data_IF_437777061308
#
_entry.id   IF_437777061308
#
_cell.length_a   1.000
_cell.length_b   1.000
_cell.length_c   1.000
_cell.angle_alpha   90.00
_cell.angle_beta   90.00
_cell.angle_gamma   90.00
#
_symmetry.space_group_name_H-M   'P 1'
#
loop_
_entity.id
_entity.type
_entity.pdbx_description
1 polymer ?
#
# COMPACT_ATOMS: atom_id res chain seq x y z
N UNK A 1 -11.20 -19.62 1.54
CA UNK A 1 -11.32 -19.50 0.57
C UNK A 1 -12.67 -18.59 -0.17
N UNK A 2 -12.52 -16.85 0.27
CA UNK A 2 -13.62 -16.28 -0.34
C UNK A 2 -13.01 -15.79 -1.71
N UNK A 3 -13.55 -16.42 -2.77
CA UNK A 3 -12.91 -15.63 -4.28
C UNK A 3 -13.75 -14.31 -4.18
N UNK A 4 -13.08 -13.34 -4.51
CA UNK A 4 -13.78 -11.93 -4.41
C UNK A 4 -14.51 -12.08 -5.72
N UNK A 5 -15.98 -12.25 -5.67
CA UNK A 5 -16.90 -11.86 -7.02
C UNK A 5 -17.04 -10.70 -7.59
N UNK A 6 -16.57 -9.98 -8.68
CA UNK A 6 -16.85 -8.87 -8.91
C UNK A 6 -18.69 -9.59 -9.56
N UNK A 7 -19.29 -8.87 -9.03
CA UNK A 7 -20.95 -8.98 -9.35
C UNK A 7 -20.80 -7.79 -10.57
N UNK A 8 -21.77 -7.70 -11.76
CA UNK A 8 -22.22 -6.55 -12.33
C UNK A 8 -23.60 -6.32 -11.81
N UNK A 9 -23.67 -5.50 -11.35
CA UNK A 9 -24.36 -5.00 -10.92
C UNK A 9 -26.03 -4.03 -12.00
N UNK A 10 -26.93 -5.26 -12.37
CA UNK A 10 -28.13 -5.33 -13.35
C UNK A 10 -29.14 -5.16 -12.51
N UNK A 11 -29.19 -3.76 -12.04
CA UNK A 11 -30.44 -3.57 -11.68
C UNK A 11 -31.81 -3.56 -13.21
N UNK A 12 -33.25 -4.11 -13.26
CA UNK A 12 -33.68 -3.99 -13.98
C UNK A 12 -35.14 -3.14 -13.19
N UNK A 13 -34.99 -2.12 -13.83
CA UNK A 13 -36.05 -1.24 -13.24
C UNK A 13 -36.97 -0.43 -14.57
N UNK A 14 -37.76 -0.79 -14.72
CA UNK A 14 -39.22 -0.22 -16.11
C UNK A 14 -38.96 0.33 -17.10
N UNK A 15 -38.96 -0.54 -18.24
CA UNK A 15 -38.85 0.06 -19.81
C UNK A 15 -38.68 1.08 -20.41
N UNK A 16 -37.07 1.87 -19.09
CA UNK A 16 -36.65 2.71 -19.99
C UNK A 16 -35.35 2.49 -20.10
N UNK A 17 -34.36 2.57 -21.69
CA UNK A 17 -33.09 2.61 -21.91
C UNK A 17 -32.43 4.03 -21.60
N UNK A 18 -32.09 3.66 -20.43
CA UNK A 18 -30.81 5.00 -20.05
C UNK A 18 -29.37 4.65 -20.43
N UNK A 19 -28.93 4.73 -21.57
CA UNK A 19 -27.57 4.11 -21.94
C UNK A 19 -26.64 5.04 -20.34
N UNK A 20 -26.65 4.13 -19.15
CA UNK A 20 -25.70 4.16 -18.43
C UNK A 20 -23.91 4.16 -18.82
N UNK A 21 -23.67 4.86 -19.35
CA UNK A 21 -22.08 4.99 -19.15
C UNK A 21 -21.38 4.10 -18.27
N UNK A 22 -20.84 3.35 -19.12
CA UNK A 22 -20.09 2.10 -18.31
C UNK A 22 -19.10 2.19 -17.31
N UNK A 23 -19.98 2.61 -16.15
CA UNK A 23 -18.66 2.65 -14.52
C UNK A 23 -18.12 0.88 -14.94
N UNK A 24 -16.99 1.10 -15.24
CA UNK A 24 -16.09 0.17 -15.12
C UNK A 24 -15.45 -0.08 -13.45
N UNK A 25 -16.39 -0.77 -13.04
CA UNK A 25 -16.04 -1.37 -11.88
C UNK A 25 -15.18 -2.22 -11.71
N UNK A 26 -14.13 -1.62 -11.69
CA UNK A 26 -12.58 -2.00 -10.97
C UNK A 26 -12.73 -2.87 -10.04
N UNK A 27 -11.82 -3.91 -10.00
CA UNK A 27 -12.14 -5.02 -8.69
C UNK A 27 -11.21 -3.92 -7.70
N UNK A 28 -11.53 -3.16 -6.70
CA UNK A 28 -11.01 -2.89 -5.82
C UNK A 28 -10.92 -4.07 -4.44
N UNK A 29 -9.54 -4.17 -4.34
CA UNK A 29 -9.47 -4.81 -2.79
C UNK A 29 -8.96 -4.05 -1.75
N UNK A 30 -9.23 -4.73 -0.77
CA UNK A 30 -8.89 -3.48 0.85
C UNK A 30 -8.37 -4.93 2.05
N UNK A 31 -7.96 -4.31 2.77
CA UNK A 31 -7.73 -4.93 4.26
C UNK A 31 -6.95 -4.40 5.09
N UNK A 32 -6.66 -5.01 6.52
CA UNK A 32 -6.01 -4.70 7.77
C UNK A 32 -5.06 -5.05 8.05
N UNK A 33 -3.99 -4.39 8.62
CA UNK A 33 -3.16 -5.04 9.04
C UNK A 33 -2.67 -4.42 10.70
N UNK A 34 -1.96 -5.30 11.29
CA UNK A 34 -1.57 -4.90 12.88
C UNK A 34 0.09 -4.24 12.71
N UNK A 35 0.38 -3.42 13.75
CA UNK A 35 1.57 -2.99 13.94
C UNK A 35 1.79 -2.37 15.56
N UNK A 36 3.23 -2.42 15.68
CA UNK A 36 3.50 -2.67 17.23
C UNK A 36 5.08 -1.53 17.51
N UNK A 37 5.44 -0.88 18.23
CA UNK A 37 6.81 -0.46 18.08
C UNK A 37 7.38 -1.55 18.99
N UNK A 38 8.92 -1.41 18.79
CA UNK A 38 9.57 -2.89 19.28
C UNK A 38 9.55 -3.06 20.31
N UNK A 39 9.19 -1.48 21.60
CA UNK A 39 8.20 -2.10 22.98
C UNK A 39 7.06 -2.51 23.47
N UNK A 40 6.39 -2.74 22.50
CA UNK A 40 5.04 -3.32 22.56
C UNK A 40 3.50 -2.25 23.02
N UNK A 41 4.91 -0.78 23.39
CA UNK A 41 3.78 0.06 24.09
C UNK A 41 2.66 1.11 23.40
N UNK A 42 2.98 1.28 21.72
CA UNK A 42 2.26 1.29 20.54
C UNK A 42 1.27 1.02 19.82
N UNK A 43 0.06 0.27 20.29
CA UNK A 43 -0.57 -0.52 18.81
C UNK A 43 -1.10 0.25 18.03
N UNK A 44 -0.14 -0.14 16.45
CA UNK A 44 -1.00 0.72 15.44
C UNK A 44 -2.19 -0.28 14.25
N UNK A 45 -2.67 0.20 14.05
CA UNK A 45 -3.47 -0.12 13.06
C UNK A 45 -3.98 0.08 11.67
N UNK A 46 -3.49 -0.57 10.86
CA UNK A 46 -3.65 0.03 9.48
C UNK A 46 -4.73 -0.57 8.64
N UNK A 47 -5.02 -0.07 7.30
CA UNK A 47 -5.92 -0.15 6.63
C UNK A 47 -5.51 -0.14 4.99
N UNK A 48 -5.79 -0.23 4.22
CA UNK A 48 -5.28 -0.28 2.87
C UNK A 48 -6.27 -1.02 1.36
N UNK A 49 -6.49 -0.25 0.73
CA UNK A 49 -7.19 -0.20 -0.59
C UNK A 49 -6.03 0.03 -1.99
N UNK A 50 -6.79 -1.53 -2.60
CA UNK A 50 -6.11 -1.05 -4.23
C UNK A 50 -7.11 -1.52 -5.48
N UNK A 51 -7.02 -1.07 -6.36
CA UNK A 51 -7.80 -0.76 -7.99
C UNK A 51 -6.95 -1.59 -8.30
N UNK A 52 -5.93 -1.51 -8.29
CA UNK A 52 -4.69 -2.74 -9.76
C UNK A 52 -3.38 -3.32 -8.82
N UNK A 53 -3.89 -3.88 -8.12
CA UNK A 53 -3.08 -4.70 -6.91
C UNK A 53 -1.50 -4.65 -6.98
N UNK A 54 -1.11 -3.33 -7.39
CA UNK A 54 -0.04 -2.75 -6.98
C UNK A 54 0.49 -1.55 -6.12
N UNK A 55 -0.86 -0.59 -6.59
CA UNK A 55 -0.89 0.63 -5.97
C UNK A 55 -2.06 0.81 -5.21
N UNK A 56 -2.33 1.46 -4.42
CA UNK A 56 -3.46 1.88 -3.55
C UNK A 56 -2.96 3.51 -2.55
N UNK A 57 -3.96 3.22 -1.44
CA UNK A 57 -4.48 4.23 -0.62
C UNK A 57 -3.75 3.28 0.93
N UNK A 58 -3.10 4.03 1.32
CA UNK A 58 -2.93 3.25 3.08
C UNK A 58 -2.87 4.17 3.98
N UNK A 59 -3.96 3.86 5.55
CA UNK A 59 -3.97 4.73 6.28
C UNK A 59 -3.93 4.26 7.58
N UNK A 60 -2.60 4.76 8.61
CA UNK A 60 -2.20 4.44 9.49
C UNK A 60 -2.79 5.00 11.13
N UNK A 61 -3.41 4.08 11.51
CA UNK A 61 -3.64 4.76 12.74
C UNK A 61 -3.07 4.52 14.05
N UNK A 62 -2.42 5.27 14.99
CA UNK A 62 -1.89 5.13 15.85
C UNK A 62 -2.64 5.30 17.63
N UNK A 63 -2.09 4.58 18.37
CA UNK A 63 -3.07 4.38 19.33
C UNK A 63 -2.75 5.62 20.34
N UNK A 64 -2.12 6.94 20.03
CA UNK A 64 -2.89 8.12 20.26
C UNK A 64 -4.00 9.16 19.60
N UNK A 65 -4.77 8.32 18.86
CA UNK A 65 -5.40 8.67 17.88
C UNK A 65 -4.98 9.52 16.53
N UNK A 66 -3.43 9.50 16.01
CA UNK A 66 -3.22 10.21 15.18
C UNK A 66 -3.45 8.86 14.10
N UNK A 67 -4.24 10.00 12.84
CA UNK A 67 -3.91 9.01 11.05
C UNK A 67 -2.90 10.03 10.27
N UNK A 68 -2.42 8.95 9.82
CA UNK A 68 -1.44 9.04 8.94
C UNK A 68 -2.63 8.29 7.52
N UNK A 69 -2.43 8.99 6.30
CA UNK A 69 -3.00 8.42 5.03
C UNK A 69 -1.98 8.79 4.11
N UNK A 70 -2.28 8.43 3.49
CA UNK A 70 -1.28 8.36 1.61
C UNK A 70 -1.40 7.14 0.71
N UNK A 71 -0.05 7.48 -0.15
CA UNK A 71 -0.29 6.26 -1.14
C UNK A 71 0.74 4.97 -1.19
N UNK A 72 0.76 3.87 -1.32
CA UNK A 72 1.85 2.78 -1.25
C UNK A 72 1.76 2.52 -2.62
N UNK A 73 2.93 1.86 -3.26
CA UNK A 73 3.47 1.32 -4.72
C UNK A 73 3.97 -0.03 -3.96
N UNK A 74 3.86 -1.04 -4.54
CA UNK A 74 4.39 -2.07 -4.82
C UNK A 74 5.65 -2.05 -6.17
N UNK A 75 6.87 -2.26 -5.64
CA UNK A 75 7.95 -2.16 -6.74
C UNK A 75 7.95 -3.50 -7.30
N UNK A 76 7.98 -3.38 -9.07
CA UNK A 76 7.87 -4.15 -10.10
C UNK A 76 9.37 -3.23 -10.60
N UNK A 77 9.04 -4.50 -11.67
CA UNK A 77 10.86 -4.14 -12.79
C UNK A 77 10.00 -3.21 -13.16
N UNK A 78 9.20 -2.74 -13.92
CA UNK A 78 8.65 -1.24 -14.24
C UNK A 78 8.83 -0.17 -13.52
N UNK A 79 8.70 0.06 -12.10
CA UNK A 79 8.89 1.10 -11.13
C UNK A 79 10.59 1.11 -11.95
N UNK A 80 10.20 2.92 -12.23
CA UNK A 80 11.86 3.66 -12.07
C UNK A 80 11.90 4.30 -10.48
N UNK A 81 13.24 4.50 -10.73
CA UNK A 81 13.69 5.28 -9.29
C UNK A 81 12.92 6.45 -9.10
N UNK A 82 12.94 7.12 -10.58
CA UNK A 82 12.04 8.39 -10.74
C UNK A 82 10.69 8.62 -10.02
N UNK A 83 9.87 7.13 -10.29
CA UNK A 83 8.30 7.53 -9.87
C UNK A 83 8.57 6.79 -8.13
N UNK A 84 9.33 6.76 -7.60
CA UNK A 84 9.34 7.08 -6.19
C UNK A 84 9.77 7.68 -5.46
N UNK A 85 10.81 8.90 -6.00
CA UNK A 85 11.42 9.58 -5.59
C UNK A 85 10.84 10.60 -5.36
N UNK A 86 9.44 11.28 -5.62
CA UNK A 86 8.47 12.16 -4.97
C UNK A 86 8.44 11.62 -3.36
N UNK A 87 8.01 10.23 -3.00
CA UNK A 87 7.65 9.63 -1.99
C UNK A 87 8.68 10.28 -0.68
N UNK A 88 10.12 10.66 -1.51
CA UNK A 88 11.01 10.59 -0.14
C UNK A 88 11.82 11.84 -0.09
N UNK A 89 11.02 12.89 -0.86
CA UNK A 89 11.58 14.14 -0.78
C UNK A 89 11.21 14.77 0.60
N UNK A 90 12.36 15.53 0.76
CA UNK A 90 12.19 16.11 2.80
C UNK A 90 12.56 14.90 3.94
N UNK A 91 12.79 13.50 3.41
CA UNK A 91 13.69 12.87 4.64
C UNK A 91 14.80 13.06 4.50
N UNK A 92 15.37 12.96 6.20
CA UNK A 92 16.59 13.31 6.67
C UNK A 92 17.50 11.97 5.61
N UNK A 93 18.37 11.86 5.74
CA UNK A 93 19.71 10.44 5.16
C UNK A 93 19.61 9.56 6.81
N UNK A 94 19.20 8.38 6.81
CA UNK A 94 19.14 8.00 8.06
C UNK A 94 18.73 6.61 8.10
N UNK A 95 18.13 6.08 7.01
CA UNK A 95 17.77 4.72 6.58
C UNK A 95 18.22 3.77 5.56
N UNK A 96 19.56 3.65 6.24
CA UNK A 96 20.38 3.02 5.27
C UNK A 96 19.90 1.87 4.66
N UNK A 97 19.30 1.79 3.20
CA UNK A 97 19.31 0.80 2.40
C UNK A 97 18.90 1.09 1.01
N UNK A 98 19.74 1.94 0.32
CA UNK A 98 20.19 2.21 -1.02
C UNK A 98 19.84 0.77 -2.00
N UNK A 99 20.47 -0.31 -1.99
CA UNK A 99 20.11 -1.40 -1.79
C UNK A 99 18.50 -1.92 -2.59
N UNK A 100 17.96 -1.55 -1.01
CA UNK A 100 15.99 -1.56 -1.24
C UNK A 100 15.90 -0.96 -2.83
N UNK A 101 16.44 -0.05 -3.30
CA UNK A 101 15.67 0.77 -3.90
C UNK A 101 16.15 0.14 -5.49
N UNK A 102 17.38 -0.35 -5.45
CA UNK A 102 18.35 -0.69 -6.75
C UNK A 102 17.44 -1.91 -7.46
N UNK A 103 16.50 -1.79 -7.91
CA UNK A 103 15.37 -2.35 -8.85
C UNK A 103 16.37 -2.06 -9.96
N UNK A 104 17.31 -2.72 -10.71
CA UNK A 104 17.74 -2.20 -12.16
C UNK A 104 17.23 -2.35 -13.41
N UNK A 105 17.18 -1.52 -14.33
CA UNK A 105 16.31 -1.82 -15.52
C UNK A 105 16.85 -2.99 -16.06
N UNK A 106 15.64 -3.74 -16.31
CA UNK A 106 15.35 -5.21 -17.58
C UNK A 106 14.60 -4.57 -18.45
N UNK A 107 15.19 -5.35 -19.77
CA UNK A 107 14.06 -4.67 -20.07
C UNK A 107 13.09 -6.10 -20.76
N UNK A 108 12.94 -6.81 -19.74
CA UNK A 108 11.58 -7.79 -19.74
C UNK A 108 10.25 -7.19 -19.66
N UNK A 109 9.52 -7.83 -20.46
CA UNK A 109 8.12 -7.34 -20.64
C UNK A 109 7.43 -8.36 -19.62
N UNK A 110 7.93 -8.66 -19.08
CA UNK A 110 7.11 -9.79 -17.85
C UNK A 110 7.25 -8.77 -16.68
N UNK A 111 6.31 -8.53 -16.05
CA UNK A 111 5.93 -7.93 -15.08
C UNK A 111 6.20 -8.93 -13.66
N UNK A 112 7.73 -8.12 -13.35
CA UNK A 112 8.37 -8.97 -12.18
C UNK A 112 7.40 -8.52 -10.95
N UNK A 113 7.12 -8.87 -10.33
CA UNK A 113 6.61 -7.98 -8.82
C UNK A 113 7.94 -8.53 -7.74
N UNK A 114 8.56 -7.60 -7.43
CA UNK A 114 9.24 -7.77 -6.41
C UNK A 114 9.01 -8.62 -5.27
N UNK A 115 7.51 -7.58 -4.57
CA UNK A 115 7.43 -8.13 -3.00
C UNK A 115 7.44 -6.88 -2.57
N UNK A 116 8.55 -5.99 -3.01
CA UNK A 116 8.57 -4.88 -1.83
C UNK A 116 7.86 -3.79 -2.07
N UNK A 117 7.11 -3.30 -1.09
CA UNK A 117 5.73 -2.31 -1.20
C UNK A 117 6.45 -1.20 -0.27
N UNK A 118 6.05 -0.12 -0.66
CA UNK A 118 6.63 1.44 -0.49
C UNK A 118 5.41 2.24 -0.18
N UNK A 119 5.30 2.98 1.41
CA UNK A 119 4.69 3.71 1.64
C UNK A 119 4.91 5.20 2.33
N UNK A 120 4.11 5.89 1.51
CA UNK A 120 5.11 7.79 2.36
C UNK A 120 3.12 7.97 2.71
N UNK A 121 2.84 8.41 4.17
CA UNK A 121 1.90 8.62 4.72
C UNK A 121 1.62 9.92 5.44
N UNK A 122 1.10 10.87 5.37
CA UNK A 122 1.06 12.04 6.13
C UNK A 122 -0.39 12.32 6.56
N UNK A 123 0.07 13.22 8.03
CA UNK A 123 -1.51 13.14 9.04
C UNK A 123 -1.55 14.54 8.87
N UNK A 124 -2.77 15.07 8.95
CA UNK A 124 -3.33 16.39 9.20
C UNK A 124 -1.98 17.56 9.35
N UNK A 125 -1.59 17.51 10.84
CA UNK A 125 -0.60 18.23 11.21
C UNK A 125 0.98 18.12 10.54
N UNK A 126 0.87 17.82 8.83
CA UNK A 126 2.17 17.86 8.06
C UNK A 126 2.96 17.00 8.53
N UNK A 127 3.21 16.11 8.99
CA UNK A 127 4.09 14.97 9.72
C UNK A 127 3.99 13.62 8.58
N UNK A 128 4.84 13.39 8.47
CA UNK A 128 5.29 12.14 7.47
C UNK A 128 5.58 11.35 8.42
N UNK A 129 4.76 9.97 7.87
CA UNK A 129 5.17 8.45 8.23
C UNK A 129 5.26 7.52 6.88
N UNK A 130 6.86 7.54 6.66
CA UNK A 130 7.06 6.44 5.78
C UNK A 130 7.60 4.72 5.84
N UNK A 131 7.33 3.82 4.78
CA UNK A 131 7.03 2.76 5.26
C UNK A 131 7.52 1.98 4.30
N UNK A 132 7.51 0.80 4.38
CA UNK A 132 8.31 -0.71 3.70
C UNK A 132 7.80 -1.95 4.49
N UNK A 133 7.26 -2.33 3.05
CA UNK A 133 7.29 -4.04 3.82
C UNK A 133 7.61 -4.80 2.39
N UNK A 134 7.58 -6.36 2.83
CA UNK A 134 7.97 -7.38 2.28
C UNK A 134 6.41 -8.05 2.07
N UNK A 135 6.37 -8.85 0.68
CA UNK A 135 5.05 -9.41 0.92
C UNK A 135 5.41 -10.40 0.80
N UNK A 136 4.71 -11.34 0.95
CA UNK A 136 4.67 -13.03 1.09
C UNK A 136 4.12 -13.71 -0.48
N UNK A 137 2.94 -13.15 -0.87
CA UNK A 137 3.20 -13.59 -2.09
C UNK A 137 2.36 -11.81 -3.17
N UNK A 138 3.88 -11.39 -3.54
CA UNK A 138 3.94 -10.16 -4.37
C UNK A 138 2.45 -10.32 -5.79
N UNK A 139 2.26 -11.16 -6.20
CA UNK A 139 1.48 -11.34 -7.40
C UNK A 139 0.05 -11.08 -7.01
N UNK A 140 -0.30 -11.20 -5.23
CA UNK A 140 -1.57 -10.75 -4.76
C UNK A 140 -1.56 -9.14 -3.81
N UNK A 141 -0.15 -8.54 -4.51
CA UNK A 141 -0.41 -7.24 -4.11
C UNK A 141 -0.34 -7.38 -2.31
N UNK A 142 -0.93 -6.59 -1.69
CA UNK A 142 -1.07 -6.36 -0.33
C UNK A 142 -2.22 -7.68 0.16
N UNK A 143 -3.14 -8.09 -0.36
CA UNK A 143 -3.59 -9.40 -0.38
C UNK A 143 -3.20 -10.53 -0.11
N UNK A 144 -1.79 -10.06 -0.58
CA UNK A 144 -1.04 -11.24 -0.45
C UNK A 144 -0.09 -11.82 0.96
N UNK A 145 -0.51 -10.49 1.82
CA UNK A 145 -0.09 -10.42 3.18
C UNK A 145 1.59 -10.29 3.18
N UNK A 146 2.01 -9.44 4.25
CA UNK A 146 3.48 -9.97 4.69
C UNK A 146 3.87 -8.72 5.76
N UNK A 147 4.96 -8.14 5.73
CA UNK A 147 5.28 -7.20 7.21
C UNK A 147 6.38 -6.28 7.02
N UNK A 148 6.77 -5.56 7.72
CA UNK A 148 7.36 -4.65 7.58
C UNK A 148 7.79 -3.50 8.21
N UNK A 149 8.26 -1.97 8.06
CA UNK A 149 8.31 -1.26 9.45
C UNK A 149 7.74 -0.06 8.54
N UNK A 150 7.61 0.89 9.42
CA UNK A 150 7.36 2.28 8.89
C UNK A 150 8.36 3.33 10.00
N UNK A 151 8.37 4.22 9.66
CA UNK A 151 9.67 5.13 10.12
C UNK A 151 8.53 6.57 10.60
N UNK A 152 8.56 7.05 11.75
CA UNK A 152 7.78 7.94 12.10
C UNK A 152 8.70 9.15 12.00
N UNK A 153 8.17 10.96 12.14
CA UNK A 153 9.04 11.60 12.10
C UNK A 153 10.07 12.02 13.24
N UNK A 154 10.02 11.35 14.74
CA UNK A 154 10.63 11.10 15.66
C UNK A 154 11.94 10.33 15.37
N UNK A 155 12.03 9.49 14.16
CA UNK A 155 12.45 8.15 14.04
C UNK A 155 12.52 7.08 14.52
N UNK A 156 11.33 7.13 15.64
CA UNK A 156 10.66 5.79 15.92
C UNK A 156 10.41 4.69 14.91
N UNK A 157 10.20 3.17 14.96
CA UNK A 157 10.03 2.92 14.17
C UNK A 157 8.85 1.99 14.73
N UNK A 158 8.22 1.06 13.80
CA UNK A 158 6.42 0.22 14.16
C UNK A 158 7.04 -1.07 12.98
N UNK A 159 6.98 -2.06 14.22
CA UNK A 159 6.43 -2.90 12.86
C UNK A 159 5.21 -3.27 12.39
N UNK A 160 5.29 -3.72 11.31
CA UNK A 160 3.76 -3.97 10.87
C UNK A 160 3.32 -5.48 9.86
N UNK A 161 2.49 -5.73 10.10
CA UNK A 161 1.83 -6.90 9.69
C UNK A 161 0.91 -7.25 9.19
N UNK A 162 0.61 -7.82 8.01
CA UNK A 162 -0.66 -7.68 7.21
C UNK A 162 -1.24 -9.36 6.91
N UNK A 163 -1.99 -9.50 7.50
CA UNK A 163 -2.36 -10.89 6.81
C UNK A 163 -2.79 -11.38 5.56
N UNK A 164 -2.31 -12.34 5.35
CA UNK A 164 -3.52 -12.61 3.19
C UNK A 164 -4.49 -12.80 3.76
N UNK A 165 -5.09 -12.19 2.85
CA UNK A 165 -6.58 -12.25 2.26
C UNK A 165 -7.20 -13.49 2.11
#
# INVERSE_FOLDING_TARGET
>A
MKSARCLPASALLDGQIVDYASVAGGCTTMGTGFGSTPSGASPTTFSWKSSDGVSGTMNATLSDGTIYSGQYFQITRDTTVDSVAPLWVGWHSGWRDAAYWDAGPSPDFITHYSGRVVANLASPSTTHMRCKFQLVHPSNGMAGGGSGQCQLPDGKTIDATFPSA
#
